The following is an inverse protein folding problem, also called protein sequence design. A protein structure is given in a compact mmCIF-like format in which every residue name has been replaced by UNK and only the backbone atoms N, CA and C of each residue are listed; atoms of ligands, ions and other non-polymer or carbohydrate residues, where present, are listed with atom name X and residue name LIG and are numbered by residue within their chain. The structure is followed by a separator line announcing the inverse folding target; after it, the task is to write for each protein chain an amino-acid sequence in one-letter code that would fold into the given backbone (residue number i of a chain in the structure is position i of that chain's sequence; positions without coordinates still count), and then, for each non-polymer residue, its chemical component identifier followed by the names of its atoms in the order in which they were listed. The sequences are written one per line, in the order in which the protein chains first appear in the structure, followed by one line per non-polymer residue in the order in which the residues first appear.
data_IF_888229417291
#
_entry.id   IF_888229417291
#
_cell.length_a   1.000
_cell.length_b   1.000
_cell.length_c   1.000
_cell.angle_alpha   90.00
_cell.angle_beta   90.00
_cell.angle_gamma   90.00
#
_symmetry.space_group_name_H-M   'P 1'
#
loop_
_entity.id
_entity.type
_entity.pdbx_description
1 polymer ?
#
# COMPACT_ATOMS: atom_id res chain seq x y z
N UNK A 1 9.53 43.03 -17.73
CA UNK A 1 7.75 42.76 -18.13
C UNK A 1 8.65 41.16 -18.77
N UNK A 2 9.84 41.18 -19.90
CA UNK A 2 9.98 40.08 -20.27
C UNK A 2 10.82 38.75 -19.31
N UNK A 3 11.07 39.24 -18.30
CA UNK A 3 11.74 38.20 -17.29
C UNK A 3 10.29 37.14 -16.87
N UNK A 4 8.88 38.30 -16.31
CA UNK A 4 8.06 37.32 -15.70
C UNK A 4 7.29 36.79 -16.75
N UNK A 5 7.20 36.79 -18.26
CA UNK A 5 7.09 36.07 -19.79
C UNK A 5 7.34 35.08 -19.33
N UNK A 6 8.81 34.78 -19.32
CA UNK A 6 9.82 33.85 -19.40
C UNK A 6 9.93 32.65 -18.17
N UNK A 7 9.71 33.33 -16.94
CA UNK A 7 9.58 32.54 -15.99
C UNK A 7 7.74 31.81 -16.19
N UNK A 8 6.46 32.52 -16.58
CA UNK A 8 5.43 32.04 -17.07
C UNK A 8 5.15 30.69 -18.18
N UNK A 9 6.11 30.60 -18.69
CA UNK A 9 6.55 29.97 -20.07
C UNK A 9 7.27 28.56 -19.78
N UNK A 10 8.10 28.92 -18.76
CA UNK A 10 9.06 27.81 -17.67
C UNK A 10 8.06 27.01 -16.68
N UNK A 11 7.05 27.61 -16.60
CA UNK A 11 6.05 26.76 -15.54
C UNK A 11 5.22 26.50 -16.49
N UNK A 12 4.35 26.79 -17.51
CA UNK A 12 3.62 26.03 -18.03
C UNK A 12 4.68 24.72 -18.96
N UNK A 13 5.74 24.73 -19.24
CA UNK A 13 6.26 24.20 -20.03
C UNK A 13 6.88 23.01 -18.70
N UNK A 14 7.46 23.04 -18.29
CA UNK A 14 7.11 21.92 -17.17
C UNK A 14 5.65 21.67 -16.73
N UNK A 15 4.75 22.32 -16.25
CA UNK A 15 3.45 21.38 -15.84
C UNK A 15 2.93 20.52 -16.89
N UNK A 16 3.34 21.26 -18.08
CA UNK A 16 2.44 20.20 -19.44
C UNK A 16 3.51 18.91 -19.38
N UNK A 17 4.47 18.58 -19.39
CA UNK A 17 5.64 17.66 -19.58
C UNK A 17 6.02 17.03 -17.96
N UNK A 18 5.47 17.40 -17.02
CA UNK A 18 5.07 15.99 -16.28
C UNK A 18 4.04 15.07 -16.36
N UNK A 19 4.39 14.06 -15.95
CA UNK A 19 3.69 12.72 -16.68
C UNK A 19 2.77 12.57 -15.27
N UNK A 20 1.81 12.15 -15.44
CA UNK A 20 0.11 12.68 -14.87
C UNK A 20 0.73 11.00 -13.50
N UNK A 21 0.05 11.94 -12.42
CA UNK A 21 -0.08 10.40 -11.22
C UNK A 21 -1.43 10.39 -11.35
N UNK A 22 -1.70 9.34 -11.09
CA UNK A 22 -2.91 8.65 -10.82
C UNK A 22 -3.11 8.21 -9.65
N UNK A 23 -4.58 8.56 -8.97
CA UNK A 23 -4.45 7.96 -7.27
C UNK A 23 -5.79 6.97 -7.59
N UNK A 24 -5.61 5.71 -7.08
CA UNK A 24 -6.13 4.84 -6.69
C UNK A 24 -6.71 4.47 -5.00
N UNK A 25 -7.64 4.83 -5.20
CA UNK A 25 -8.35 5.04 -3.37
C UNK A 25 -9.57 4.31 -3.24
N UNK A 26 -9.13 3.30 -2.19
CA UNK A 26 -10.63 2.35 -1.39
C UNK A 26 -10.47 2.72 -0.02
N UNK A 27 -11.77 3.42 0.35
CA UNK A 27 -12.40 4.19 1.57
C UNK A 27 -13.51 2.75 2.14
N UNK A 28 -13.31 2.58 3.70
CA UNK A 28 -14.46 1.52 4.13
C UNK A 28 -14.32 1.62 5.48
N UNK A 29 -15.46 0.96 6.11
CA UNK A 29 -15.61 1.42 7.24
C UNK A 29 -15.41 0.02 7.89
N UNK A 30 -14.68 0.44 9.36
CA UNK A 30 -14.27 -0.97 10.55
C UNK A 30 -14.91 -1.08 11.04
N UNK A 31 -16.18 -2.06 10.70
CA UNK A 31 -16.89 -3.23 11.45
C UNK A 31 -16.45 -3.72 13.13
N UNK A 32 -16.37 -3.04 14.02
CA UNK A 32 -15.99 -4.02 15.45
C UNK A 32 -17.27 -4.82 15.59
N UNK A 33 -17.00 -6.41 15.86
CA UNK A 33 -18.65 -7.14 15.64
C UNK A 33 -18.58 -6.71 17.02
N UNK A 34 -20.07 -6.84 17.29
CA UNK A 34 -20.48 -6.71 18.56
C UNK A 34 -20.27 -8.25 19.42
N UNK A 35 -19.90 -9.43 18.80
CA UNK A 35 -19.89 -10.26 19.22
C UNK A 35 -19.05 -10.50 20.48
N UNK A 36 -17.44 -9.45 20.20
CA UNK A 36 -16.39 -9.97 21.06
C UNK A 36 -16.57 -8.52 22.82
N UNK A 37 -17.49 -7.78 21.89
CA UNK A 37 -18.05 -6.61 23.49
C UNK A 37 -18.50 -7.45 24.43
N UNK A 38 -19.83 -8.21 24.09
CA UNK A 38 -20.57 -8.61 25.30
C UNK A 38 -20.03 -9.97 26.27
N UNK A 39 -19.16 -11.08 25.84
CA UNK A 39 -18.01 -11.93 26.56
C UNK A 39 -17.30 -10.88 27.22
N UNK A 40 -16.48 -10.01 26.76
CA UNK A 40 -15.23 -8.78 27.29
C UNK A 40 -16.22 -7.66 28.26
N UNK A 41 -17.62 -7.68 28.21
CA UNK A 41 -18.36 -6.92 29.22
C UNK A 41 -18.40 -7.74 30.37
N UNK A 42 -18.69 -9.34 30.14
CA UNK A 42 -19.31 -10.30 31.18
C UNK A 42 -17.93 -10.33 32.13
N UNK A 43 -16.73 -10.67 31.54
CA UNK A 43 -15.31 -10.72 32.12
C UNK A 43 -15.14 -9.08 33.19
N UNK A 44 -15.21 -8.28 32.30
CA UNK A 44 -14.68 -6.73 32.77
C UNK A 44 -15.80 -6.99 34.40
N UNK A 45 -17.14 -7.06 34.19
CA UNK A 45 -17.69 -6.51 35.24
C UNK A 45 -17.29 -7.63 36.40
N UNK A 46 -16.94 -8.94 36.19
CA UNK A 46 -16.20 -9.86 37.44
C UNK A 46 -14.83 -9.30 37.80
N UNK A 47 -13.83 -8.23 37.26
CA UNK A 47 -12.92 -7.99 37.97
C UNK A 47 -13.23 -6.38 38.08
N UNK A 48 -14.51 -5.47 37.93
CA UNK A 48 -14.61 -4.38 38.90
C UNK A 48 -13.86 -3.60 37.71
N UNK A 49 -13.70 -4.12 36.42
CA UNK A 49 -13.26 -2.43 35.37
C UNK A 49 -14.49 -1.87 35.09
N UNK A 50 -14.66 -0.66 34.79
CA UNK A 50 -15.81 0.16 34.31
C UNK A 50 -15.20 0.39 32.87
N UNK A 51 -16.04 -0.14 31.72
CA UNK A 51 -15.96 -0.33 30.73
C UNK A 51 -16.15 0.86 29.63
N UNK A 52 -16.80 1.77 30.61
CA UNK A 52 -17.40 3.45 30.04
C UNK A 52 -16.06 3.82 29.44
N UNK A 53 -15.47 3.86 29.83
CA UNK A 53 -13.95 4.85 29.26
C UNK A 53 -13.32 4.31 28.45
N UNK A 54 -13.23 2.71 28.34
CA UNK A 54 -12.91 1.71 27.11
C UNK A 54 -12.86 2.08 25.93
N UNK A 55 -13.75 2.41 25.71
CA UNK A 55 -14.96 1.98 24.27
C UNK A 55 -13.97 3.16 23.00
N UNK A 56 -13.90 3.95 23.36
CA UNK A 56 -12.84 5.15 22.28
C UNK A 56 -11.51 4.58 22.48
N UNK A 57 -10.35 4.46 23.30
CA UNK A 57 -9.59 3.84 23.58
C UNK A 57 -8.97 2.68 22.83
N UNK A 58 -9.58 1.35 22.93
CA UNK A 58 -9.73 0.19 22.05
C UNK A 58 -10.23 -0.13 20.99
N UNK A 59 -10.97 1.02 20.17
CA UNK A 59 -11.46 1.44 19.03
C UNK A 59 -9.74 2.11 18.23
N UNK A 60 -9.97 2.96 18.91
CA UNK A 60 -7.85 3.64 18.15
C UNK A 60 -7.33 2.70 17.82
N UNK A 61 -7.06 2.19 19.66
CA UNK A 61 -5.77 0.73 18.77
C UNK A 61 -6.25 -0.10 17.82
N UNK A 62 -7.42 -0.77 17.84
CA UNK A 62 -7.59 -1.58 16.54
C UNK A 62 -7.41 -1.06 15.20
N UNK A 63 -7.91 -0.03 14.88
CA UNK A 63 -7.33 0.69 13.85
C UNK A 63 -6.47 1.27 13.51
N UNK A 64 -5.21 0.89 14.48
CA UNK A 64 -4.09 1.61 14.03
C UNK A 64 -3.48 0.24 14.09
N UNK A 65 -3.82 -0.76 14.52
CA UNK A 65 -3.26 -2.34 14.04
C UNK A 65 -3.63 -2.48 12.69
N UNK A 66 -4.69 -2.37 12.16
CA UNK A 66 -4.77 -2.09 10.52
C UNK A 66 -4.18 -1.37 9.98
N UNK A 67 -4.01 -0.18 10.05
CA UNK A 67 -2.88 0.87 9.55
C UNK A 67 -1.48 0.18 9.30
N UNK A 68 -1.27 -0.40 10.46
CA UNK A 68 0.11 -1.02 10.51
C UNK A 68 0.57 -2.29 9.62
N UNK A 69 -1.11 -2.90 9.11
CA UNK A 69 -0.73 -4.15 8.86
C UNK A 69 -0.77 -4.20 7.60
N UNK A 70 -1.71 -2.87 7.05
CA UNK A 70 -1.63 -2.47 5.46
C UNK A 70 -0.10 -2.14 5.13
N UNK A 71 0.87 -1.59 5.86
CA UNK A 71 2.44 -0.90 6.02
C UNK A 71 2.93 -2.33 5.82
N UNK A 72 2.31 -3.45 6.80
CA UNK A 72 3.44 -4.74 6.92
C UNK A 72 4.06 -4.97 5.52
N UNK A 73 5.22 -5.46 5.65
CA UNK A 73 6.16 -6.14 4.67
C UNK A 73 5.56 -7.31 3.82
N UNK A 74 4.54 -8.52 4.82
CA UNK A 74 4.28 -9.43 4.47
C UNK A 74 3.00 -8.83 3.40
N UNK A 75 2.34 -7.62 3.99
CA UNK A 75 0.82 -7.90 2.68
C UNK A 75 1.44 -7.25 1.74
N UNK A 76 2.35 -6.17 1.94
CA UNK A 76 3.26 -5.81 0.48
C UNK A 76 3.65 -6.49 -0.65
N UNK A 77 4.11 -7.55 0.36
CA UNK A 77 4.99 -8.43 -0.49
C UNK A 77 3.74 -9.52 -1.42
N UNK A 78 3.18 -10.05 -0.66
CA UNK A 78 2.23 -10.67 -0.91
C UNK A 78 1.45 -9.78 -2.33
N UNK A 79 1.34 -8.54 -2.12
CA UNK A 79 0.45 -7.67 -2.96
C UNK A 79 1.37 -7.82 -4.30
N UNK A 80 2.53 -7.02 -3.68
CA UNK A 80 3.86 -7.07 -5.22
C UNK A 80 3.73 -8.32 -5.89
N UNK A 81 3.68 -9.86 -5.19
CA UNK A 81 4.10 -10.42 -6.08
C UNK A 81 2.83 -11.49 -7.09
N UNK A 82 1.21 -10.77 -6.52
CA UNK A 82 0.38 -11.04 -6.90
C UNK A 82 0.54 -10.37 -8.42
N UNK A 83 -0.42 -11.36 -9.45
CA UNK A 83 -0.83 -11.22 -11.13
C UNK A 83 -1.31 -9.87 -11.21
N UNK A 84 -0.68 -9.43 -12.10
CA UNK A 84 -1.97 -8.24 -12.50
C UNK A 84 -3.62 -8.87 -13.13
N UNK A 85 -3.53 -9.79 -13.71
CA UNK A 85 -4.58 -10.54 -14.07
C UNK A 85 -4.82 -11.73 -13.69
N UNK A 86 -5.83 -12.61 -13.55
CA UNK A 86 -5.16 -14.23 -13.90
C UNK A 86 -5.02 -14.88 -15.16
N UNK A 87 -5.45 -13.81 -16.18
CA UNK A 87 -4.83 -14.65 -17.78
C UNK A 87 -3.25 -14.02 -17.91
N UNK A 88 -2.72 -13.28 -16.97
CA UNK A 88 -1.65 -12.77 -17.27
C UNK A 88 -0.24 -13.10 -16.32
N UNK A 89 0.63 -13.80 -17.30
CA UNK A 89 2.14 -13.91 -16.07
C UNK A 89 2.99 -13.00 -15.53
N UNK A 90 2.24 -11.56 -16.01
CA UNK A 90 3.07 -10.33 -15.22
C UNK A 90 2.90 -10.29 -14.06
N UNK A 91 3.62 -10.14 -12.88
CA UNK A 91 3.29 -9.93 -11.51
C UNK A 91 3.26 -8.44 -11.60
N UNK A 92 2.43 -7.35 -10.43
CA UNK A 92 2.59 -6.07 -10.41
C UNK A 92 4.02 -5.71 -9.66
N UNK A 93 5.02 -6.45 -8.64
CA UNK A 93 6.70 -5.86 -8.92
C UNK A 93 6.90 -5.90 -10.38
N UNK A 94 6.84 -6.79 -11.02
CA UNK A 94 7.41 -6.71 -12.72
C UNK A 94 7.10 -5.38 -13.30
N UNK A 95 6.04 -5.10 -13.24
CA UNK A 95 5.18 -3.91 -14.00
C UNK A 95 5.70 -2.74 -13.52
N UNK A 96 5.58 -2.56 -11.94
CA UNK A 96 6.04 -1.08 -10.98
C UNK A 96 7.57 -1.37 -11.29
N UNK A 97 8.11 -2.25 -11.46
CA UNK A 97 9.82 -2.07 -11.62
C UNK A 97 10.35 -1.79 -13.29
N UNK A 98 9.31 -2.04 -14.23
CA UNK A 98 9.64 -0.99 -15.62
C UNK A 98 9.18 0.11 -15.31
N UNK A 99 8.01 0.46 -14.67
CA UNK A 99 7.51 1.81 -15.05
C UNK A 99 8.76 3.15 -14.20
N UNK A 100 8.94 2.36 -12.87
CA UNK A 100 10.18 3.22 -11.83
C UNK A 100 11.76 2.64 -12.88
N UNK A 101 11.35 2.30 -14.00
CA UNK A 101 12.95 2.29 -14.99
C UNK A 101 14.15 1.11 -13.66
N UNK A 102 13.54 0.25 -12.91
CA UNK A 102 14.11 -0.30 -12.16
C UNK A 102 14.64 -1.70 -12.42
N UNK A 103 14.04 -2.51 -13.20
CA UNK A 103 14.31 -3.47 -14.57
C UNK A 103 15.88 -3.04 -15.36
N UNK A 104 15.70 -1.64 -15.81
CA UNK A 104 17.05 -1.42 -16.74
C UNK A 104 17.98 -1.05 -16.07
N UNK A 105 18.26 -0.96 -14.15
CA UNK A 105 18.95 -0.31 -13.40
C UNK A 105 19.66 -2.18 -12.75
N UNK A 106 18.87 -2.73 -12.86
CA UNK A 106 19.04 -4.08 -12.49
C UNK A 106 20.11 -5.00 -13.51
N UNK A 107 19.53 -4.59 -14.98
CA UNK A 107 20.25 -5.62 -15.69
C UNK A 107 21.47 -4.98 -16.33
N UNK A 108 21.64 -3.75 -15.85
CA UNK A 108 23.01 -3.35 -15.57
C UNK A 108 24.20 -3.53 -14.77
N UNK A 109 23.46 -4.61 -13.94
CA UNK A 109 24.44 -4.66 -12.38
C UNK A 109 24.79 -6.45 -13.15
N UNK A 110 25.98 -6.80 -13.25
CA UNK A 110 26.37 -8.18 -13.60
C UNK A 110 25.71 -9.40 -12.88
N UNK A 111 25.65 -8.91 -11.53
CA UNK A 111 25.11 -9.87 -10.45
C UNK A 111 23.24 -9.91 -10.72
N UNK A 112 22.95 -8.92 -11.69
CA UNK A 112 21.39 -9.23 -11.48
C UNK A 112 20.90 -9.04 -13.03
N UNK A 113 21.78 -9.57 -14.05
CA UNK A 113 21.20 -9.30 -15.73
C UNK A 113 20.52 -10.15 -15.79
N UNK A 114 20.08 -11.31 -15.20
CA UNK A 114 19.27 -12.14 -15.54
C UNK A 114 18.18 -12.13 -14.39
N UNK A 115 18.01 -11.25 -13.62
CA UNK A 115 17.40 -11.06 -12.15
C UNK A 115 15.82 -10.87 -12.65
N UNK A 116 14.81 -11.74 -12.06
CA UNK A 116 13.27 -11.44 -12.49
C UNK A 116 12.10 -11.97 -11.42
N UNK A 117 11.22 -11.29 -11.41
CA UNK A 117 10.45 -12.02 -10.51
C UNK A 117 9.63 -13.19 -10.80
N UNK A 118 9.59 -13.26 -11.99
CA UNK A 118 8.18 -14.18 -13.14
C UNK A 118 8.98 -15.76 -12.60
N UNK A 119 9.67 -15.82 -11.68
CA UNK A 119 9.68 -17.21 -10.98
C UNK A 119 8.69 -17.67 -10.32
N UNK A 120 8.66 -19.22 -9.86
CA UNK A 120 7.60 -20.17 -8.92
C UNK A 120 8.46 -18.71 -7.69
N UNK A 121 7.58 -18.89 -6.72
CA UNK A 121 8.11 -17.91 -4.93
C UNK A 121 9.20 -19.32 -4.64
N UNK A 122 8.69 -20.50 -4.93
CA UNK A 122 9.40 -21.57 -3.86
C UNK A 122 10.60 -21.51 -4.32
N UNK A 123 11.44 -20.82 -6.21
CA UNK A 123 12.81 -20.74 -6.45
C UNK A 123 13.10 -19.39 -6.15
N UNK A 124 12.61 -18.72 -5.48
CA UNK A 124 13.43 -17.18 -4.93
C UNK A 124 14.05 -17.26 -4.33
N UNK A 125 15.17 -16.39 -4.50
CA UNK A 125 16.71 -16.42 -3.25
C UNK A 125 16.42 -15.15 -2.34
N UNK A 126 17.17 -15.04 -1.07
CA UNK A 126 17.19 -14.18 -0.53
C UNK A 126 17.95 -12.76 -1.10
N UNK A 127 18.19 -12.78 -2.50
CA UNK A 127 18.90 -11.55 -3.09
C UNK A 127 17.29 -11.23 -3.62
N UNK A 128 16.32 -11.99 -4.38
CA UNK A 128 14.72 -11.59 -4.42
C UNK A 128 13.86 -10.53 -3.56
N UNK A 129 14.53 -11.44 -1.96
CA UNK A 129 13.57 -10.70 -0.79
C UNK A 129 14.07 -9.12 -0.71
N UNK A 130 15.51 -8.94 -0.62
CA UNK A 130 16.57 -8.14 -0.21
C UNK A 130 15.93 -7.32 -0.93
N UNK A 131 16.02 -7.00 -2.70
CA UNK A 131 15.45 -6.83 -3.94
C UNK A 131 13.92 -6.06 -3.24
N UNK A 132 13.19 -6.78 -3.12
CA UNK A 132 11.55 -6.55 -2.44
C UNK A 132 11.38 -5.34 -1.62
N UNK A 133 12.40 -6.19 -0.67
CA UNK A 133 12.22 -5.39 0.59
C UNK A 133 12.54 -3.62 0.60
N UNK A 134 14.00 -3.62 -0.53
CA UNK A 134 14.01 -1.78 -0.58
C UNK A 134 13.23 -1.63 -1.61
N UNK A 135 12.18 -2.34 -2.79
CA UNK A 135 11.32 -1.68 -3.49
C UNK A 135 9.93 -0.97 -2.88
N UNK A 136 9.21 -2.15 -1.64
CA UNK A 136 8.34 -1.56 -0.51
C UNK A 136 8.62 -1.22 0.56
N UNK A 137 10.13 -0.70 0.89
CA UNK A 137 10.36 0.47 1.72
C UNK A 137 10.21 2.12 0.80
N UNK A 138 10.77 2.20 -0.44
CA UNK A 138 10.40 3.01 -1.11
C UNK A 138 9.15 3.65 -1.63
N UNK A 139 8.19 2.39 -1.83
CA UNK A 139 6.80 2.60 -1.91
C UNK A 139 5.60 2.64 -0.96
N UNK A 140 6.08 2.22 0.44
CA UNK A 140 5.54 3.32 1.12
C UNK A 140 5.57 4.27 1.65
N UNK A 141 6.72 5.23 1.17
CA UNK A 141 7.06 6.68 1.19
C UNK A 141 6.62 7.23 0.18
N UNK A 142 6.72 6.84 -0.79
CA UNK A 142 6.69 7.63 -1.69
C UNK A 142 4.99 7.61 -2.44
N UNK A 143 4.33 5.90 -2.66
CA UNK A 143 2.98 6.12 -3.60
C UNK A 143 2.15 5.23 -2.44
N UNK A 144 2.53 4.89 -1.05
CA UNK A 144 1.08 4.43 -0.12
C UNK A 144 0.79 5.20 0.97
N UNK A 145 -0.74 5.42 1.37
CA UNK A 145 -1.15 6.80 1.46
C UNK A 145 -1.97 5.82 2.20
N UNK A 146 -2.39 5.88 3.86
CA UNK A 146 -2.49 5.36 4.45
C UNK A 146 -3.70 6.39 5.84
N UNK A 147 -4.90 6.56 5.38
CA UNK A 147 -5.07 7.15 6.17
C UNK A 147 -6.56 6.83 7.08
N UNK A 148 -6.84 7.85 8.07
CA UNK A 148 -7.89 7.85 8.81
C UNK A 148 -8.66 9.80 8.90
N UNK A 149 -10.19 9.60 7.68
CA UNK A 149 -9.88 10.85 7.03
C UNK A 149 -10.79 11.62 8.54
N UNK A 150 -11.40 10.96 9.44
CA UNK A 150 -12.12 11.27 10.22
C UNK A 150 -11.58 10.28 11.72
N UNK A 151 -11.15 11.26 13.07
CA UNK A 151 -10.83 10.46 13.99
C UNK A 151 -11.70 9.63 14.77
N UNK A 152 -12.96 10.65 14.72
CA UNK A 152 -14.29 10.34 14.94
C UNK A 152 -15.50 8.87 14.62
N UNK A 153 -14.44 8.80 12.93
CA UNK A 153 -15.40 7.75 12.16
C UNK A 153 -14.44 6.44 11.86
N UNK A 154 -14.82 5.25 12.46
CA UNK A 154 -13.94 4.15 11.76
C UNK A 154 -13.67 4.05 10.59
N UNK A 155 -13.56 4.91 9.60
CA UNK A 155 -13.39 5.13 8.22
C UNK A 155 -11.76 5.19 8.15
N UNK A 156 -11.68 3.97 6.90
CA UNK A 156 -9.78 3.88 6.57
C UNK A 156 -10.10 4.26 5.01
N UNK A 157 -9.04 4.90 4.83
CA UNK A 157 -8.92 5.19 3.60
C UNK A 157 -7.50 4.63 3.11
N UNK A 158 -7.43 3.64 1.89
CA UNK A 158 -6.43 3.40 1.50
C UNK A 158 -5.90 4.10 -0.10
N UNK A 159 -4.99 4.50 -0.07
CA UNK A 159 -4.54 5.39 -1.34
C UNK A 159 -3.26 4.68 -2.49
N UNK A 160 -3.15 4.82 -3.56
CA UNK A 160 -1.55 4.33 -4.14
C UNK A 160 -2.20 5.47 -5.54
N UNK A 161 -0.86 6.25 -5.19
CA UNK A 161 -0.41 7.16 -6.18
C UNK A 161 0.36 6.60 -7.29
N UNK A 162 0.67 6.35 -8.70
CA UNK A 162 1.56 6.23 -9.04
C UNK A 162 1.41 6.62 -10.56
N UNK A 163 2.62 6.67 -11.48
CA UNK A 163 2.35 7.27 -12.83
C UNK A 163 1.42 6.26 -13.83
N UNK A 164 1.44 4.88 -13.59
CA UNK A 164 0.87 3.95 -13.78
C UNK A 164 -0.47 3.82 -13.76
N UNK A 165 -1.50 4.06 -13.92
CA UNK A 165 -3.03 3.83 -13.25
C UNK A 165 -3.42 2.68 -13.09
N UNK A 166 -2.78 1.94 -14.40
CA UNK A 166 -3.34 0.26 -14.00
C UNK A 166 -2.74 -0.45 -13.10
N UNK A 167 -1.63 -0.28 -13.11
CA UNK A 167 -0.88 -0.25 -11.80
C UNK A 167 -1.26 0.11 -10.22
N UNK A 168 -1.79 1.11 -10.07
CA UNK A 168 -2.27 2.04 -9.13
C UNK A 168 -3.71 1.16 -8.69
N UNK A 169 -4.82 1.10 -9.52
CA UNK A 169 -6.08 0.40 -9.49
C UNK A 169 -5.66 -0.96 -8.54
N UNK A 170 -4.95 -2.00 -9.61
CA UNK A 170 -4.59 -3.51 -9.19
C UNK A 170 -4.16 -3.22 -8.23
N UNK A 171 -2.71 -2.45 -7.45
CA UNK A 171 -1.90 -3.24 -6.41
C UNK A 171 -3.30 -2.03 -5.45
N UNK A 172 -3.80 -1.40 -5.19
CA UNK A 172 -4.61 -1.09 -4.52
C UNK A 172 -5.80 -1.82 -3.97
N UNK A 173 -6.88 -2.40 -5.23
CA UNK A 173 -7.49 -3.54 -5.02
C UNK A 173 -6.92 -4.87 -4.25
N UNK A 174 -5.85 -5.08 -4.78
CA UNK A 174 -5.27 -6.61 -4.48
C UNK A 174 -5.07 -6.45 -3.17
N UNK A 175 -4.12 -5.39 -2.31
CA UNK A 175 -3.95 -5.11 -1.26
C UNK A 175 -4.90 -5.10 -0.16
N UNK A 176 -6.20 -4.50 -0.01
CA UNK A 176 -6.96 -4.49 0.35
C UNK A 176 -7.68 -5.70 0.17
N UNK A 177 -8.10 -6.66 -0.74
CA UNK A 177 -8.48 -8.06 -0.76
C UNK A 177 -7.63 -8.47 0.30
N UNK A 178 -5.99 -8.70 0.10
CA UNK A 178 -5.49 -9.27 0.90
C UNK A 178 -5.47 -8.99 2.44
N UNK A 179 -5.88 -7.88 2.71
CA UNK A 179 -5.77 -7.50 3.92
C UNK A 179 -6.88 -7.76 4.79
N UNK A 180 -7.93 -7.76 3.81
CA UNK A 180 -9.04 -8.27 4.66
C UNK A 180 -9.54 -9.97 4.16
N UNK A 181 -8.49 -10.80 4.13
CA UNK A 181 -8.76 -11.89 3.93
C UNK A 181 -7.90 -12.44 5.17
N UNK A 182 -6.60 -11.70 5.67
CA UNK A 182 -6.05 -12.02 6.51
C UNK A 182 -6.56 -11.73 8.17
N UNK A 183 -7.23 -10.54 7.92
CA UNK A 183 -8.26 -10.34 9.23
C UNK A 183 -9.55 -10.57 9.72
#
# INVERSE_FOLDING_TARGET
MLGSLVIAILRITYEVFRDPIYTAETTFIIEVGEGDMSQLGSLASVVGINLNNISDESQLFDTDHIVELYKSYRMLKLAFLSRLSDDDSERLITRFARGKKLLKRWHRDDELKNFSFEIPEADMSVKHDSILMEVIDDFKKEQLIIAKPNRKLMILSVKVEDDDALFAEKFNTVLVKIVNQFY
#
